data_IF_979696580021
#
_entry.id   IF_979696580021
#
_cell.length_a   1.000
_cell.length_b   1.000
_cell.length_c   1.000
_cell.angle_alpha   90.00
_cell.angle_beta   90.00
_cell.angle_gamma   90.00
#
_symmetry.space_group_name_H-M   'P 1'
#
loop_
_entity.id
_entity.type
_entity.pdbx_description
1 polymer ?
#
# COMPACT_ATOMS: atom_id res chain seq x y z
N UNK A 1 -8.15 -47.07 -1.20
CA UNK A 1 -6.30 -47.35 -0.29
C UNK A 1 -5.86 -46.61 -1.84
N UNK A 2 -4.99 -45.50 -1.54
CA UNK A 2 -4.35 -44.74 -2.06
C UNK A 2 -3.33 -45.65 -2.92
N UNK A 3 -3.51 -44.95 -4.74
CA UNK A 3 -2.44 -45.31 -5.36
C UNK A 3 -1.65 -44.15 -5.59
N UNK A 4 -0.77 -44.16 -5.48
CA UNK A 4 0.69 -43.41 -4.95
C UNK A 4 2.07 -43.34 -6.32
N UNK A 5 1.17 -42.59 -7.15
CA UNK A 5 2.04 -42.34 -8.24
C UNK A 5 3.58 -41.44 -7.90
N UNK A 6 4.63 -42.77 -8.23
CA UNK A 6 5.72 -41.71 -8.24
C UNK A 6 6.10 -41.56 -9.93
N UNK A 7 6.57 -40.12 -9.28
CA UNK A 7 7.20 -39.28 -11.13
C UNK A 7 9.05 -39.42 -10.90
N UNK A 8 9.25 -39.88 -11.73
CA UNK A 8 10.96 -40.25 -11.86
C UNK A 8 10.95 -39.06 -12.77
N UNK A 9 11.67 -38.08 -11.80
CA UNK A 9 12.70 -37.19 -13.19
C UNK A 9 13.58 -37.41 -13.78
N UNK A 10 13.77 -37.53 -14.88
CA UNK A 10 14.65 -38.14 -16.29
C UNK A 10 15.39 -36.53 -16.14
N UNK A 11 16.91 -36.42 -14.73
CA UNK A 11 18.13 -35.44 -15.75
C UNK A 11 18.23 -35.56 -17.34
N UNK A 12 18.42 -34.84 -18.17
CA UNK A 12 18.57 -34.51 -19.49
C UNK A 12 19.65 -33.56 -18.99
N UNK A 13 21.24 -34.03 -18.74
CA UNK A 13 22.33 -33.57 -18.76
C UNK A 13 22.16 -32.61 -20.39
N UNK A 14 21.75 -31.45 -19.66
CA UNK A 14 22.12 -30.13 -20.77
C UNK A 14 23.29 -29.02 -19.94
N UNK A 15 24.63 -29.01 -20.62
CA UNK A 15 25.18 -28.29 -20.08
C UNK A 15 24.88 -26.74 -20.52
N UNK A 16 24.47 -26.19 -19.32
CA UNK A 16 24.02 -24.89 -19.54
C UNK A 16 25.61 -23.35 -19.66
N UNK A 17 26.03 -23.10 -20.24
CA UNK A 17 26.78 -22.65 -20.19
C UNK A 17 26.63 -20.94 -19.40
N UNK A 18 26.90 -21.30 -17.93
CA UNK A 18 27.18 -20.05 -17.11
C UNK A 18 27.37 -18.77 -17.42
N UNK A 19 27.14 -18.02 -18.86
CA UNK A 19 27.60 -16.43 -18.46
C UNK A 19 26.54 -15.74 -18.19
N UNK A 20 25.78 -16.00 -17.43
CA UNK A 20 24.98 -15.37 -16.55
C UNK A 20 25.35 -14.42 -16.60
N UNK A 21 24.46 -13.32 -16.77
CA UNK A 21 24.65 -11.62 -17.30
C UNK A 21 24.36 -11.02 -15.54
N UNK A 22 25.24 -11.64 -14.66
CA UNK A 22 25.11 -10.95 -13.01
C UNK A 22 24.77 -9.52 -12.85
N UNK A 23 23.14 -9.42 -12.84
CA UNK A 23 22.59 -8.40 -12.45
C UNK A 23 23.18 -8.91 -10.60
N UNK A 24 23.96 -8.42 -10.10
CA UNK A 24 25.01 -8.53 -8.65
C UNK A 24 23.87 -9.28 -7.98
N UNK A 25 23.83 -10.89 -7.84
CA UNK A 25 23.05 -11.57 -6.89
C UNK A 25 23.34 -10.72 -5.29
N UNK A 26 22.19 -11.37 -4.88
CA UNK A 26 21.99 -10.85 -3.44
C UNK A 26 23.12 -10.96 -2.55
N UNK A 27 24.38 -10.38 -2.22
CA UNK A 27 25.25 -11.07 -1.38
C UNK A 27 25.11 -11.48 -0.12
N UNK A 28 23.70 -11.35 0.25
CA UNK A 28 23.67 -11.99 1.88
C UNK A 28 23.17 -13.26 1.83
N UNK A 29 23.97 -14.14 3.04
CA UNK A 29 23.47 -15.99 2.92
C UNK A 29 21.95 -15.51 4.12
N UNK A 30 21.54 -16.41 4.41
CA UNK A 30 20.40 -16.47 5.12
C UNK A 30 21.03 -16.27 6.72
N UNK A 31 22.21 -16.51 7.31
CA UNK A 31 22.35 -16.79 8.24
C UNK A 31 22.60 -14.86 8.32
N UNK A 32 23.08 -14.14 7.41
CA UNK A 32 22.80 -13.07 7.95
C UNK A 32 21.62 -12.20 7.52
N UNK A 33 20.58 -12.45 7.21
CA UNK A 33 18.92 -12.31 7.15
C UNK A 33 18.26 -12.12 8.66
N UNK A 34 19.03 -13.94 9.22
CA UNK A 34 17.75 -13.96 10.39
C UNK A 34 19.07 -13.09 11.57
N UNK A 35 20.44 -12.59 11.46
CA UNK A 35 20.98 -12.17 12.36
C UNK A 35 20.16 -10.75 12.24
N UNK A 36 19.92 -10.06 10.98
CA UNK A 36 18.92 -8.50 10.70
C UNK A 36 17.83 -9.02 11.71
N UNK A 37 17.22 -10.00 11.66
CA UNK A 37 15.31 -10.28 11.99
C UNK A 37 15.14 -9.96 13.64
N UNK A 38 16.99 -10.68 14.16
CA UNK A 38 17.11 -10.19 15.61
C UNK A 38 16.96 -9.22 16.27
N UNK A 39 18.11 -8.04 15.17
CA UNK A 39 18.37 -6.97 15.24
C UNK A 39 16.82 -5.66 15.59
N UNK A 40 16.40 -6.35 13.98
CA UNK A 40 14.89 -5.59 13.57
C UNK A 40 13.89 -6.00 14.73
N UNK A 41 13.76 -6.93 15.94
CA UNK A 41 12.67 -7.27 16.90
C UNK A 41 13.29 -6.87 18.07
N UNK A 42 14.51 -6.60 18.20
CA UNK A 42 14.99 -5.61 19.54
C UNK A 42 14.64 -4.58 19.24
N UNK A 43 14.86 -3.62 18.36
CA UNK A 43 14.89 -2.08 17.87
C UNK A 43 13.38 -1.70 17.93
N UNK A 44 12.58 -2.74 17.50
CA UNK A 44 10.83 -2.38 17.38
C UNK A 44 10.06 -2.66 18.62
N UNK A 45 11.28 -3.18 19.16
CA UNK A 45 10.42 -3.57 21.20
C UNK A 45 9.33 -4.98 21.04
N UNK A 46 9.37 -5.52 19.81
CA UNK A 46 8.41 -6.55 19.50
C UNK A 46 7.07 -5.31 19.40
N UNK A 47 6.70 -4.52 19.24
CA UNK A 47 5.41 -4.16 19.00
C UNK A 47 5.36 -4.92 16.94
N UNK A 48 4.45 -5.85 16.46
CA UNK A 48 4.51 -6.21 15.62
C UNK A 48 3.10 -5.88 15.15
N UNK A 49 2.35 -5.91 15.83
CA UNK A 49 0.59 -5.88 15.25
C UNK A 49 0.71 -4.27 14.91
N UNK A 50 0.44 -4.03 13.95
CA UNK A 50 0.04 -2.93 13.01
C UNK A 50 -1.31 -2.62 12.66
N UNK A 51 -2.45 -1.54 12.51
CA UNK A 51 -3.50 -1.57 12.63
C UNK A 51 -3.27 -0.78 11.08
N UNK A 52 -3.68 -1.42 9.87
CA UNK A 52 -3.89 -0.58 8.81
C UNK A 52 -5.37 -0.30 8.20
N UNK A 53 -5.39 1.10 6.89
CA UNK A 53 -6.38 1.35 6.53
C UNK A 53 -7.25 0.94 5.90
N UNK A 54 -7.28 -0.17 5.42
CA UNK A 54 -7.86 -0.91 4.28
C UNK A 54 -9.07 -1.87 5.06
N UNK A 55 -9.14 -2.26 6.23
CA UNK A 55 -10.55 -2.21 6.60
C UNK A 55 -11.47 -1.55 6.88
N UNK A 56 -11.27 -0.26 7.60
CA UNK A 56 -12.13 1.04 7.83
C UNK A 56 -12.29 1.48 6.19
N UNK A 57 -11.62 1.49 5.42
CA UNK A 57 -11.80 1.66 3.76
C UNK A 57 -13.15 0.79 3.65
N UNK A 58 -12.89 -0.46 3.37
CA UNK A 58 -13.86 -1.03 2.81
C UNK A 58 -15.23 -1.38 3.11
N UNK A 59 -15.08 -1.20 5.21
CA UNK A 59 -16.43 -0.60 5.60
C UNK A 59 -17.20 0.41 5.33
N UNK A 60 -16.32 1.52 5.34
CA UNK A 60 -17.33 3.03 4.91
C UNK A 60 -17.46 3.15 3.67
N UNK A 61 -16.53 2.50 2.80
CA UNK A 61 -17.11 2.42 0.98
C UNK A 61 -18.31 1.05 1.07
N UNK A 62 -18.49 0.05 1.66
CA UNK A 62 -19.67 -0.87 1.66
C UNK A 62 -20.61 0.01 2.22
N UNK A 63 -20.54 0.68 3.23
CA UNK A 63 -21.83 2.01 3.75
C UNK A 63 -22.36 3.15 2.81
N UNK A 64 -21.34 2.99 2.06
CA UNK A 64 -22.15 4.22 1.49
C UNK A 64 -22.19 3.86 -0.09
N UNK A 65 -22.22 2.48 -0.58
CA UNK A 65 -21.98 1.49 -1.86
C UNK A 65 -21.60 2.33 -2.66
N UNK A 66 -20.11 2.02 -2.57
CA UNK A 66 -19.10 2.79 -3.49
C UNK A 66 -19.18 1.53 -4.43
N UNK A 67 -18.92 1.82 -5.86
CA UNK A 67 -18.53 0.79 -6.91
C UNK A 67 -17.09 0.10 -6.80
N UNK A 68 -17.05 -0.73 -7.24
CA UNK A 68 -15.22 -1.39 -7.40
C UNK A 68 -14.42 -0.35 -7.82
N UNK A 69 -15.17 0.18 -8.94
CA UNK A 69 -13.97 0.85 -9.64
C UNK A 69 -13.59 2.31 -8.75
N UNK A 70 -14.72 2.78 -8.31
CA UNK A 70 -14.13 4.09 -6.76
C UNK A 70 -13.35 3.10 -5.73
N UNK A 71 -13.88 2.06 -5.26
CA UNK A 71 -12.86 1.57 -4.10
C UNK A 71 -11.44 1.04 -4.65
N UNK A 72 -11.43 0.96 -5.58
CA UNK A 72 -9.80 0.66 -6.17
C UNK A 72 -9.41 1.63 -6.44
N UNK A 73 -9.88 3.18 -6.58
CA UNK A 73 -9.20 3.96 -6.87
C UNK A 73 -8.94 4.68 -5.41
N UNK A 74 -9.41 4.55 -4.24
CA UNK A 74 -9.33 4.73 -2.82
C UNK A 74 -8.05 3.81 -2.12
N UNK A 75 -7.95 2.86 -3.13
CA UNK A 75 -7.33 1.87 -2.51
C UNK A 75 -5.50 2.19 -2.81
N UNK A 76 -5.67 2.54 -4.23
CA UNK A 76 -4.51 2.82 -4.81
C UNK A 76 -3.90 3.91 -3.71
N UNK A 77 -4.66 4.63 -3.59
CA UNK A 77 -4.56 5.66 -2.58
C UNK A 77 -3.87 5.42 -1.14
N UNK A 78 -4.68 4.83 -0.70
CA UNK A 78 -3.88 3.68 0.56
C UNK A 78 -3.04 3.20 0.27
N UNK A 79 -2.60 2.39 -0.72
CA UNK A 79 -0.76 2.73 -1.21
C UNK A 79 0.24 3.28 -1.01
N UNK A 80 -0.20 4.91 -1.51
CA UNK A 80 0.62 5.78 -2.11
C UNK A 80 0.65 6.31 -0.37
N UNK A 81 -0.01 6.18 0.72
CA UNK A 81 0.31 6.78 2.06
C UNK A 81 1.49 6.18 2.69
N UNK A 82 1.49 4.94 1.87
CA UNK A 82 2.69 4.22 2.91
C UNK A 82 4.11 5.03 2.31
N UNK A 83 4.03 5.65 1.25
CA UNK A 83 5.28 6.53 1.35
C UNK A 83 5.67 7.79 1.53
N UNK A 84 4.85 8.03 2.56
CA UNK A 84 4.88 9.01 3.09
C UNK A 84 5.20 8.67 4.82
N UNK A 85 4.93 9.63 5.71
CA UNK A 85 5.05 9.33 7.05
C UNK A 85 3.86 9.18 8.04
N UNK A 86 2.45 9.40 6.68
CA UNK A 86 1.55 9.57 7.53
C UNK A 86 1.02 8.55 8.56
N UNK A 87 1.30 7.16 8.48
CA UNK A 87 1.03 5.85 9.30
C UNK A 87 1.30 5.95 10.31
N UNK A 88 2.49 6.95 10.46
CA UNK A 88 2.93 7.07 12.13
C UNK A 88 2.20 7.89 12.62
N UNK A 89 2.13 9.28 11.82
CA UNK A 89 0.90 10.47 12.40
C UNK A 89 -0.35 10.31 12.68
N UNK A 90 -1.16 9.60 11.83
CA UNK A 90 -2.87 9.63 12.47
C UNK A 90 -3.30 8.22 12.13
N UNK A 91 -4.29 8.10 13.23
CA UNK A 91 -5.08 6.56 13.09
C UNK A 91 -5.27 6.40 11.35
N UNK A 92 -5.27 4.64 11.47
CA UNK A 92 -5.67 3.86 10.04
C UNK A 92 -7.35 4.51 9.73
N UNK A 93 -8.38 5.13 10.42
CA UNK A 93 -9.27 5.04 9.95
C UNK A 93 -9.31 6.57 9.45
N UNK A 94 -8.50 7.51 9.93
CA UNK A 94 -8.41 8.81 9.26
C UNK A 94 -8.03 8.96 7.86
N UNK A 95 -6.85 8.10 8.00
CA UNK A 95 -6.11 7.49 6.22
C UNK A 95 -7.31 7.08 5.08
N UNK A 96 -8.20 6.34 6.09
CA UNK A 96 -9.23 5.72 4.98
C UNK A 96 -10.01 6.19 4.45
N UNK A 97 -10.85 7.34 5.63
CA UNK A 97 -11.13 8.42 4.90
C UNK A 97 -11.04 9.65 3.79
N UNK A 98 -9.74 10.20 4.19
CA UNK A 98 -8.86 10.71 3.39
C UNK A 98 -8.96 9.90 2.19
N UNK A 99 -8.46 9.16 2.30
CA UNK A 99 -8.51 8.36 0.81
C UNK A 99 -9.73 8.22 0.11
N UNK A 100 -11.00 8.40 0.56
CA UNK A 100 -12.02 8.48 0.40
C UNK A 100 -12.26 9.76 -0.29
N UNK A 101 -11.92 10.53 0.77
CA UNK A 101 -12.12 12.58 0.41
C UNK A 101 -11.59 12.56 -0.99
N UNK A 102 -10.03 12.18 -1.32
CA UNK A 102 -9.41 12.51 -2.68
C UNK A 102 -9.89 11.92 -3.27
N UNK A 103 -11.03 10.50 -3.33
CA UNK A 103 -11.36 9.60 -4.76
C UNK A 103 -12.53 10.49 -5.10
N UNK A 104 -13.30 10.92 -3.86
CA UNK A 104 -14.96 11.72 -4.39
C UNK A 104 -14.28 13.11 -4.92
N UNK A 105 -13.43 14.12 -4.48
CA UNK A 105 -13.07 15.29 -5.02
C UNK A 105 -12.37 14.90 -6.20
N UNK A 106 -11.59 14.10 -6.85
CA UNK A 106 -11.17 13.74 -8.00
C UNK A 106 -12.08 13.18 -9.23
N UNK A 107 -13.14 12.80 -8.65
CA UNK A 107 -14.34 12.33 -9.66
C UNK A 107 -14.43 11.19 -9.91
N UNK A 108 -13.30 10.54 -9.19
CA UNK A 108 -13.50 9.09 -8.90
C UNK A 108 -14.45 7.95 -8.11
N UNK A 109 -14.98 8.48 -7.59
CA UNK A 109 -15.94 7.87 -6.86
C UNK A 109 -17.50 7.66 -7.56
N UNK A 110 -17.60 6.60 -8.05
CA UNK A 110 -18.77 5.65 -8.84
C UNK A 110 -19.69 5.16 -7.45
N UNK A 111 -21.17 5.92 -7.11
CA UNK A 111 -21.62 5.03 -5.99
C UNK A 111 -22.66 3.83 -7.10
N UNK A 112 -23.01 3.14 -6.19
CA UNK A 112 -24.42 2.30 -6.61
C UNK A 112 -25.79 2.68 -7.33
N UNK A 113 -26.46 2.71 -8.30
CA UNK A 113 -27.79 3.56 -7.81
C UNK A 113 -28.71 2.99 -6.51
N UNK A 114 -29.27 4.00 -5.92
CA UNK A 114 -29.59 3.72 -4.82
C UNK A 114 -29.13 3.84 -3.38
N UNK A 115 -27.88 3.35 -3.96
CA UNK A 115 -27.08 3.66 -2.52
C UNK A 115 -26.79 4.97 -1.47
N UNK A 116 -26.70 4.88 -0.40
CA UNK A 116 -26.66 6.35 0.36
C UNK A 116 -25.63 7.40 -0.52
N UNK A 117 -24.16 6.68 -0.84
CA UNK A 117 -23.58 7.49 -1.48
C UNK A 117 -23.83 8.38 -2.39
N UNK A 118 -24.71 7.91 -3.55
CA UNK A 118 -25.81 8.76 -4.49
C UNK A 118 -26.11 9.79 -4.07
N UNK A 119 -27.23 9.28 -3.30
CA UNK A 119 -28.46 10.28 -2.87
C UNK A 119 -28.06 11.01 -1.71
N UNK A 120 -26.60 11.27 -1.22
CA UNK A 120 -26.44 12.26 -0.50
C UNK A 120 -25.19 13.01 -0.97
N UNK A 121 -25.53 14.15 -0.18
CA UNK A 121 -24.34 15.47 -0.28
C UNK A 121 -22.99 15.20 0.06
N UNK A 122 -22.26 14.74 -1.05
CA UNK A 122 -20.90 14.26 0.11
C UNK A 122 -20.06 15.33 0.87
N UNK A 123 -20.44 16.67 0.41
CA UNK A 123 -19.75 17.42 1.41
C UNK A 123 -20.29 17.55 2.46
N UNK A 124 -21.89 17.24 2.69
CA UNK A 124 -22.66 17.36 3.81
C UNK A 124 -22.38 15.94 5.01
N UNK A 125 -21.93 14.55 4.18
CA UNK A 125 -21.62 13.78 4.49
C UNK A 125 -20.68 14.23 5.40
N UNK A 126 -19.73 14.58 5.07
CA UNK A 126 -18.09 14.68 5.47
C UNK A 126 -17.99 15.31 6.92
N UNK A 127 -19.20 16.40 6.48
CA UNK A 127 -19.10 17.40 7.99
C UNK A 127 -20.07 16.80 9.03
N UNK A 128 -20.97 15.90 8.78
CA UNK A 128 -21.71 14.96 9.44
C UNK A 128 -20.53 13.77 10.92
N UNK A 129 -19.81 13.63 9.61
CA UNK A 129 -18.79 12.70 10.52
C UNK A 129 -17.72 13.56 11.98
N UNK A 130 -18.27 12.74 12.85
CA UNK A 130 -17.44 13.19 14.39
C UNK A 130 -15.86 13.01 14.60
N UNK A 131 -15.58 13.75 13.14
CA UNK A 131 -13.85 13.03 12.78
C UNK A 131 -13.35 14.25 12.35
N UNK A 132 -11.95 14.89 13.00
CA UNK A 132 -11.21 16.36 12.40
C UNK A 132 -11.00 16.18 10.92
N UNK A 133 -11.30 17.02 10.60
CA UNK A 133 -11.58 17.70 9.13
C UNK A 133 -10.21 18.22 9.16
N UNK A 134 -9.32 18.77 9.71
CA UNK A 134 -8.63 19.74 9.62
C UNK A 134 -7.90 18.52 9.61
N UNK A 135 -7.22 17.40 10.12
CA UNK A 135 -6.23 16.22 9.60
C UNK A 135 -6.61 15.59 8.63
N UNK A 136 -8.09 15.28 7.94
CA UNK A 136 -8.29 14.94 6.81
C UNK A 136 -7.40 15.52 5.60
N UNK A 137 -7.51 16.79 5.59
CA UNK A 137 -7.10 18.02 4.96
C UNK A 137 -5.34 17.89 5.09
N UNK A 138 -5.30 17.65 6.02
CA UNK A 138 -3.31 17.76 6.03
C UNK A 138 -2.84 16.36 5.75
N UNK A 139 -3.44 15.41 5.99
CA UNK A 139 -3.48 14.29 5.26
C UNK A 139 -3.83 13.79 3.73
N UNK A 140 -4.27 14.32 2.90
CA UNK A 140 -4.38 14.38 1.85
C UNK A 140 -3.75 15.45 1.16
N UNK A 141 -3.63 16.43 1.57
CA UNK A 141 -1.96 17.41 1.39
C UNK A 141 -0.73 16.58 1.33
N UNK A 142 -0.15 15.84 2.36
CA UNK A 142 0.96 14.84 2.23
C UNK A 142 0.82 13.60 1.08
N UNK A 143 -0.52 13.24 1.09
CA UNK A 143 -0.99 12.50 -0.27
C UNK A 143 -0.42 13.11 -1.39
N UNK A 144 -1.03 14.26 -2.14
CA UNK A 144 -0.87 14.98 -2.95
C UNK A 144 0.41 15.19 -3.04
N UNK A 145 1.42 15.79 -2.26
CA UNK A 145 2.51 16.40 -2.07
C UNK A 145 3.29 15.11 -2.96
N UNK A 146 3.42 14.08 -2.38
CA UNK A 146 4.44 13.20 -2.74
C UNK A 146 4.46 12.89 -4.72
N UNK A 147 3.10 13.20 -5.18
CA UNK A 147 2.94 13.09 -6.56
C UNK A 147 3.88 14.34 -7.41
N UNK A 148 4.04 15.41 -6.48
CA UNK A 148 4.96 16.76 -7.02
C UNK A 148 6.18 16.04 -6.77
N UNK A 149 6.85 15.13 -6.00
CA UNK A 149 7.80 14.73 -5.96
C UNK A 149 8.11 13.51 -6.77
N UNK A 150 7.43 12.69 -6.90
CA UNK A 150 7.11 11.51 -7.96
C UNK A 150 7.55 12.17 -9.70
N UNK A 151 6.95 13.30 -10.20
CA UNK A 151 6.98 13.94 -10.85
C UNK A 151 8.01 14.48 -11.98
N UNK A 152 9.66 14.76 -10.60
CA UNK A 152 10.79 15.30 -10.90
C UNK A 152 11.35 13.94 -10.54
N UNK A 153 11.41 12.60 -10.26
CA UNK A 153 11.77 11.99 -10.14
C UNK A 153 12.89 10.86 -10.99
N UNK A 154 14.27 10.92 -10.37
CA UNK A 154 14.99 10.21 -11.81
C UNK A 154 15.98 9.40 -10.53
N UNK A 155 15.73 8.06 -10.90
CA UNK A 155 16.52 6.80 -10.74
C UNK A 155 17.97 6.87 -10.78
N UNK A 156 18.05 7.22 -12.02
CA UNK A 156 19.50 6.88 -12.60
C UNK A 156 20.62 8.44 -11.95
N UNK A 157 19.60 9.16 -11.02
CA UNK A 157 20.36 9.61 -10.08
C UNK A 157 21.00 9.30 -8.56
N UNK A 158 19.57 8.30 -7.94
CA UNK A 158 20.30 7.80 -6.80
C UNK A 158 21.10 6.69 -6.73
N UNK A 159 21.36 5.90 -7.42
CA UNK A 159 22.45 4.90 -7.56
C UNK A 159 23.94 5.62 -7.82
N UNK A 160 24.26 6.42 -7.80
CA UNK A 160 25.37 7.34 -7.56
C UNK A 160 25.25 8.08 -6.30
N UNK A 161 24.76 7.99 -5.31
CA UNK A 161 24.42 8.33 -3.78
C UNK A 161 25.05 7.25 -3.21
N UNK A 162 24.84 6.16 -3.76
CA UNK A 162 25.52 4.68 -2.33
C UNK A 162 26.72 4.83 -3.14
N UNK A 163 27.49 5.28 -4.06
CA UNK A 163 28.70 4.31 -4.53
C UNK A 163 29.87 5.10 -3.91
N UNK A 164 29.23 6.27 -3.36
CA UNK A 164 30.07 7.46 -2.70
C UNK A 164 30.21 6.96 -1.58
#
# INVERSE_FOLDING_TARGET
MSSKVTYSIHRKDTQIDESEVDFGGFPYDSSKVAEFEFYLLEELEFYLVVWHPYRPLTHIASELGMQESGLQYAWFIVNDSYRTDVCLLYPPHMIAIAAIYLTVVMNHADFAPGSVGERTDMRQWFADLNVDIEGIIEISQEILAIYEIWADWKEELMVFLWKD
#
